data_IF_148416053231
#
_entry.id   IF_148416053231
#
_cell.length_a   1.000
_cell.length_b   1.000
_cell.length_c   1.000
_cell.angle_alpha   90.00
_cell.angle_beta   90.00
_cell.angle_gamma   90.00
#
_symmetry.space_group_name_H-M   'P 1'
#
loop_
_entity.id
_entity.type
_entity.pdbx_description
1 polymer ?
#
# COMPACT_ATOMS: atom_id res chain seq x y z
N UNK A 1 -30.27 -33.05 -21.60
CA UNK A 1 -29.50 -32.70 -22.60
C UNK A 1 -29.70 -31.40 -22.84
N UNK A 2 -28.89 -30.23 -22.07
CA UNK A 2 -28.69 -28.99 -22.43
C UNK A 2 -28.50 -29.06 -24.41
N UNK A 3 -29.27 -28.42 -25.27
CA UNK A 3 -28.82 -28.37 -26.92
C UNK A 3 -27.07 -27.60 -26.49
N UNK A 4 -26.46 -28.27 -27.36
CA UNK A 4 -25.48 -27.30 -27.86
C UNK A 4 -25.79 -25.97 -28.29
N UNK A 5 -25.26 -24.99 -28.33
CA UNK A 5 -25.68 -23.64 -28.11
C UNK A 5 -24.40 -22.57 -28.12
N UNK A 6 -23.93 -22.58 -29.62
CA UNK A 6 -22.35 -21.97 -30.05
C UNK A 6 -22.49 -20.48 -29.81
N UNK A 7 -21.16 -20.26 -29.94
CA UNK A 7 -21.66 -18.21 -30.03
C UNK A 7 -21.82 -18.05 -31.29
N UNK A 8 -22.94 -17.15 -31.83
CA UNK A 8 -23.07 -16.28 -33.24
C UNK A 8 -22.76 -15.24 -33.20
N UNK A 9 -22.94 -14.64 -34.56
CA UNK A 9 -23.19 -13.83 -35.05
C UNK A 9 -24.21 -12.45 -34.07
N UNK A 10 -23.70 -11.20 -33.24
CA UNK A 10 -24.79 -10.44 -32.68
C UNK A 10 -24.92 -10.93 -31.05
N UNK A 11 -24.11 -12.22 -30.69
CA UNK A 11 -24.52 -12.75 -29.53
C UNK A 11 -23.73 -11.55 -28.49
N UNK A 12 -23.74 -11.54 -27.46
CA UNK A 12 -23.07 -10.40 -26.26
C UNK A 12 -22.67 -11.66 -25.07
N UNK A 13 -21.58 -11.87 -25.18
CA UNK A 13 -20.91 -12.92 -24.10
C UNK A 13 -20.37 -11.91 -23.01
N UNK A 14 -20.49 -12.55 -21.34
CA UNK A 14 -20.15 -11.90 -21.16
C UNK A 14 -18.89 -12.60 -20.02
N UNK A 15 -17.69 -12.06 -19.46
CA UNK A 15 -16.50 -13.39 -19.55
C UNK A 15 -16.66 -11.94 -18.03
N UNK A 16 -17.51 -13.18 -16.93
CA UNK A 16 -17.79 -12.94 -14.88
C UNK A 16 -16.14 -13.09 -14.23
N UNK A 17 -15.18 -13.18 -15.30
CA UNK A 17 -13.77 -13.37 -14.18
C UNK A 17 -13.88 -11.83 -14.26
N UNK A 18 -13.27 -11.82 -12.77
CA UNK A 18 -12.73 -10.78 -12.30
C UNK A 18 -10.80 -10.39 -12.67
N UNK A 19 -10.89 -11.92 -12.68
CA UNK A 19 -9.04 -11.66 -12.70
C UNK A 19 -8.39 -11.80 -14.41
N UNK A 20 -7.52 -10.96 -14.76
CA UNK A 20 -7.01 -11.05 -15.87
C UNK A 20 -5.88 -11.82 -16.47
N UNK A 21 -5.74 -12.80 -15.65
CA UNK A 21 -4.49 -13.09 -16.36
C UNK A 21 -4.55 -14.70 -17.04
N UNK A 22 -5.90 -15.36 -16.53
CA UNK A 22 -6.18 -16.79 -16.64
C UNK A 22 -7.40 -16.29 -18.05
N UNK A 23 -8.01 -14.79 -18.22
CA UNK A 23 -9.22 -14.94 -19.00
C UNK A 23 -9.01 -14.00 -20.10
N UNK A 24 -7.36 -13.28 -19.74
CA UNK A 24 -7.03 -12.81 -21.16
C UNK A 24 -7.00 -13.72 -22.65
N UNK A 25 -6.09 -14.62 -22.72
CA UNK A 25 -6.18 -15.12 -23.67
C UNK A 25 -7.55 -15.56 -24.61
N UNK A 26 -8.25 -16.30 -23.30
CA UNK A 26 -9.61 -16.37 -24.52
C UNK A 26 -10.55 -15.44 -24.78
N UNK A 27 -9.91 -14.40 -24.32
CA UNK A 27 -11.01 -13.05 -24.63
C UNK A 27 -10.17 -12.70 -25.87
N UNK A 28 -8.68 -12.36 -26.28
CA UNK A 28 -8.13 -12.35 -27.30
C UNK A 28 -8.30 -13.63 -28.04
N UNK A 29 -8.66 -14.66 -28.26
CA UNK A 29 -9.06 -15.15 -29.13
C UNK A 29 -10.41 -15.21 -29.41
N UNK A 30 -11.26 -14.37 -29.08
CA UNK A 30 -12.69 -14.14 -29.41
C UNK A 30 -12.86 -12.78 -29.81
N UNK A 31 -12.05 -12.08 -29.49
CA UNK A 31 -12.37 -10.61 -29.96
C UNK A 31 -11.03 -10.08 -30.78
N UNK A 32 -9.81 -10.23 -30.58
CA UNK A 32 -8.76 -9.66 -31.38
C UNK A 32 -9.24 -10.24 -33.32
N UNK A 33 -9.38 -9.41 -34.11
CA UNK A 33 -9.10 -9.57 -35.33
C UNK A 33 -7.86 -10.35 -36.01
N UNK A 34 -6.92 -9.96 -35.54
CA UNK A 34 -5.23 -10.33 -35.84
C UNK A 34 -4.81 -11.46 -35.01
N UNK A 35 -5.67 -12.36 -34.02
CA UNK A 35 -5.56 -13.39 -33.35
C UNK A 35 -4.36 -14.70 -33.86
N UNK A 36 -3.63 -14.71 -33.06
CA UNK A 36 -2.26 -15.74 -34.14
C UNK A 36 -2.09 -16.82 -33.33
N UNK A 37 -2.86 -17.24 -32.00
CA UNK A 37 -2.27 -18.24 -31.16
C UNK A 37 -2.99 -19.32 -31.42
N UNK A 38 -3.73 -19.81 -32.20
CA UNK A 38 -3.96 -20.55 -32.81
C UNK A 38 -4.91 -20.50 -34.50
N UNK A 39 -5.70 -21.27 -35.16
CA UNK A 39 -6.72 -21.15 -36.33
C UNK A 39 -7.79 -20.69 -35.65
N UNK A 40 -8.90 -20.16 -36.02
CA UNK A 40 -9.62 -20.33 -35.29
C UNK A 40 -11.04 -20.96 -36.41
N UNK A 41 -11.82 -21.60 -36.46
CA UNK A 41 -12.48 -22.17 -37.23
C UNK A 41 -13.80 -21.04 -37.81
N UNK A 42 -13.83 -20.38 -36.64
CA UNK A 42 -14.87 -19.26 -36.72
C UNK A 42 -14.70 -17.93 -36.07
N UNK A 43 -14.97 -17.17 -36.49
CA UNK A 43 -14.59 -15.55 -35.74
C UNK A 43 -15.90 -14.65 -35.61
N UNK A 44 -17.39 -15.26 -34.86
CA UNK A 44 -18.41 -14.71 -34.74
C UNK A 44 -18.14 -12.98 -34.29
N UNK A 45 -18.89 -12.07 -34.74
CA UNK A 45 -18.81 -11.15 -34.36
C UNK A 45 -19.89 -10.91 -32.85
N UNK A 46 -19.19 -10.65 -32.29
CA UNK A 46 -19.87 -10.34 -30.79
C UNK A 46 -19.63 -9.31 -29.92
N UNK A 47 -20.53 -9.01 -29.21
CA UNK A 47 -20.60 -8.08 -28.30
C UNK A 47 -19.88 -8.51 -26.81
N UNK A 48 -18.34 -8.55 -26.77
CA UNK A 48 -17.75 -9.08 -25.51
C UNK A 48 -17.21 -7.67 -24.59
N UNK A 49 -18.30 -8.36 -23.10
CA UNK A 49 -18.37 -7.34 -22.06
C UNK A 49 -17.42 -8.08 -20.93
N UNK A 50 -16.16 -7.51 -20.51
CA UNK A 50 -15.21 -8.31 -19.51
C UNK A 50 -15.92 -7.51 -18.31
N UNK A 51 -15.55 -8.53 -16.74
CA UNK A 51 -16.15 -8.22 -15.57
C UNK A 51 -15.10 -6.68 -15.10
N UNK A 52 -13.66 -7.22 -15.71
CA UNK A 52 -12.97 -6.55 -15.39
C UNK A 52 -11.75 -5.78 -16.59
N UNK A 53 -11.18 -4.91 -16.80
CA UNK A 53 -10.05 -4.72 -17.62
C UNK A 53 -8.53 -5.89 -17.72
N UNK A 54 -8.63 -6.64 -18.30
CA UNK A 54 -7.92 -8.03 -18.22
C UNK A 54 -6.66 -7.20 -19.27
N UNK A 55 -7.10 -6.15 -20.40
CA UNK A 55 -5.41 -5.68 -20.71
C UNK A 55 -6.15 -4.75 -21.84
N UNK A 56 -4.77 -3.83 -21.61
CA UNK A 56 -5.58 -2.21 -21.80
C UNK A 56 -5.13 -2.85 -23.71
N UNK A 57 -6.44 -2.00 -24.09
CA UNK A 57 -6.70 -1.66 -25.83
C UNK A 57 -7.39 -2.74 -26.04
N UNK A 58 -7.84 -4.67 -25.55
CA UNK A 58 -8.84 -5.03 -26.18
C UNK A 58 -9.53 -4.60 -26.47
N UNK A 59 -10.61 -5.07 -27.56
CA UNK A 59 -12.04 -4.70 -28.35
C UNK A 59 -12.75 -4.81 -27.44
N UNK A 60 -13.16 -4.83 -26.21
CA UNK A 60 -13.81 -5.05 -25.56
C UNK A 60 -14.66 -4.04 -24.64
N UNK A 61 -15.93 -4.28 -23.90
CA UNK A 61 -16.27 -3.45 -22.91
C UNK A 61 -16.17 -3.80 -21.69
N UNK A 62 -15.63 -2.58 -20.82
CA UNK A 62 -15.24 -3.54 -19.20
C UNK A 62 -16.68 -2.89 -18.50
N UNK A 63 -17.35 -3.65 -17.66
CA UNK A 63 -18.13 -3.88 -16.41
C UNK A 63 -17.67 -2.44 -15.50
N UNK A 64 -16.46 -3.15 -14.68
CA UNK A 64 -15.96 -2.47 -13.75
C UNK A 64 -14.26 -1.93 -14.26
N UNK A 65 -14.40 -0.59 -14.81
CA UNK A 65 -13.03 -0.36 -15.41
C UNK A 65 -12.11 0.28 -14.31
N UNK A 66 -11.03 -0.11 -14.38
CA UNK A 66 -9.90 0.21 -13.48
C UNK A 66 -10.09 1.74 -12.48
N UNK A 67 -10.09 1.78 -11.24
CA UNK A 67 -10.54 2.77 -10.72
C UNK A 67 -9.12 3.74 -10.62
N UNK A 68 -8.85 4.61 -11.41
CA UNK A 68 -7.83 5.86 -11.43
C UNK A 68 -8.08 6.83 -10.02
N UNK A 69 -7.44 6.40 -8.73
CA UNK A 69 -7.38 7.02 -7.31
C UNK A 69 -6.27 8.55 -7.81
N UNK A 70 -7.64 9.48 -7.53
CA UNK A 70 -6.88 10.98 -7.75
C UNK A 70 -6.82 11.47 -6.34
N UNK A 71 -5.76 12.59 -6.54
CA UNK A 71 -5.78 13.63 -5.37
C UNK A 71 -4.96 12.52 -3.93
N UNK A 72 -4.53 11.67 -4.46
CA UNK A 72 -3.96 10.85 -3.20
C UNK A 72 -2.95 11.77 -2.65
N UNK A 73 -2.36 11.32 -1.12
CA UNK A 73 -1.86 12.44 -0.53
C UNK A 73 -0.26 12.93 -1.25
N UNK A 74 0.25 11.84 -1.67
CA UNK A 74 1.67 12.32 -2.63
C UNK A 74 0.93 13.25 -3.71
N UNK A 75 0.32 13.01 -4.47
CA UNK A 75 0.04 13.90 -5.45
C UNK A 75 -0.46 15.14 -4.99
N UNK A 76 -1.55 15.35 -3.84
CA UNK A 76 -1.99 16.14 -3.26
C UNK A 76 -0.56 17.04 -2.71
N UNK A 77 0.35 16.88 -2.31
CA UNK A 77 1.53 17.39 -1.65
C UNK A 77 2.36 17.93 -3.02
N UNK A 78 2.62 17.02 -3.77
CA UNK A 78 3.31 17.67 -4.84
C UNK A 78 2.53 18.93 -5.72
N UNK A 79 1.13 18.76 -6.04
CA UNK A 79 0.38 19.79 -6.50
C UNK A 79 0.42 21.23 -5.93
N UNK A 80 1.17 21.06 -4.13
CA UNK A 80 0.84 22.15 -3.27
C UNK A 80 2.17 22.47 -3.45
N UNK A 81 3.41 21.94 -4.00
CA UNK A 81 4.97 22.24 -3.82
C UNK A 81 5.60 21.93 -2.79
N UNK A 82 5.14 21.03 -2.06
CA UNK A 82 5.85 20.45 -0.88
C UNK A 82 6.85 19.31 -0.93
N UNK A 83 7.52 19.26 -0.53
CA UNK A 83 8.65 18.15 -0.72
C UNK A 83 8.60 16.99 0.05
N UNK A 84 8.48 16.30 -0.70
CA UNK A 84 8.36 14.83 0.12
C UNK A 84 9.10 13.44 0.29
N UNK A 85 9.60 12.89 0.81
CA UNK A 85 10.41 11.40 1.11
C UNK A 85 9.43 10.47 1.07
N UNK A 86 9.88 9.24 0.14
CA UNK A 86 9.67 8.15 0.84
C UNK A 86 10.86 7.05 1.13
N UNK A 87 10.43 6.55 2.03
CA UNK A 87 11.76 5.75 2.65
C UNK A 87 11.62 4.77 3.17
N UNK A 88 11.83 3.55 2.61
CA UNK A 88 11.76 2.39 3.17
C UNK A 88 13.19 1.03 3.42
N UNK A 89 13.23 0.02 3.49
CA UNK A 89 14.28 -1.30 2.94
C UNK A 89 13.13 -2.19 1.56
N UNK A 90 13.99 -2.73 1.04
CA UNK A 90 13.78 -3.15 -0.41
C UNK A 90 12.55 -3.94 -0.03
N UNK A 91 11.82 -4.82 0.82
CA UNK A 91 10.88 -5.75 0.89
C UNK A 91 9.66 -4.56 1.08
N UNK A 92 9.89 -3.36 1.76
CA UNK A 92 8.40 -2.72 1.70
C UNK A 92 8.71 -0.77 0.53
N UNK A 93 9.80 -1.20 -0.23
CA UNK A 93 9.91 -0.29 -0.93
C UNK A 93 8.83 -0.13 -2.32
N UNK A 94 8.25 -0.98 -2.53
CA UNK A 94 6.79 -0.48 -3.41
C UNK A 94 5.60 -0.10 -2.90
N UNK A 95 6.13 -0.37 -1.11
CA UNK A 95 4.70 0.02 -0.40
C UNK A 95 4.57 1.33 -0.55
N UNK A 96 5.46 1.88 0.07
CA UNK A 96 6.00 3.81 0.34
C UNK A 96 6.02 4.48 -1.49
N UNK A 97 5.96 3.31 -2.03
CA UNK A 97 6.18 4.28 -3.46
C UNK A 97 4.60 4.07 -4.41
N UNK A 98 4.86 3.18 -5.38
CA UNK A 98 3.94 2.48 -5.37
C UNK A 98 2.59 2.36 -5.45
N UNK A 99 2.61 1.37 -4.46
CA UNK A 99 0.73 1.46 -3.27
C UNK A 99 0.74 2.87 -2.83
N UNK A 100 1.21 3.57 -1.74
CA UNK A 100 1.21 4.41 -1.84
C UNK A 100 0.41 5.43 -2.57
N UNK A 101 1.31 5.17 -3.62
CA UNK A 101 0.69 6.62 -4.89
C UNK A 101 -0.58 6.51 -5.94
N UNK A 102 -1.36 4.87 -4.88
CA UNK A 102 -2.70 4.47 -5.73
C UNK A 102 -2.19 3.93 -7.04
N UNK A 103 -1.01 3.49 -7.13
CA UNK A 103 -0.56 2.54 -8.26
C UNK A 103 0.31 3.31 -9.68
N UNK A 104 0.84 4.59 -8.96
CA UNK A 104 1.40 5.50 -9.66
C UNK A 104 3.05 5.05 -9.77
N UNK A 105 3.96 4.48 -10.75
CA UNK A 105 5.08 3.77 -10.42
C UNK A 105 5.99 5.16 -10.42
N UNK A 106 6.03 6.19 -11.26
CA UNK A 106 6.69 7.44 -11.55
C UNK A 106 6.54 8.18 -10.21
N UNK A 107 7.59 8.66 -9.96
CA UNK A 107 7.76 10.12 -8.63
C UNK A 107 6.54 11.00 -8.93
N UNK A 108 6.41 11.79 -8.21
CA UNK A 108 5.83 12.81 -8.72
C UNK A 108 6.56 14.22 -8.31
N UNK A 109 6.25 15.32 -8.97
CA UNK A 109 7.49 16.57 -8.79
C UNK A 109 7.78 16.75 -7.37
N UNK A 110 8.73 16.58 -6.79
CA UNK A 110 9.05 17.18 -5.39
C UNK A 110 9.15 15.64 -4.56
N UNK A 111 8.83 14.59 -4.88
CA UNK A 111 8.70 13.40 -4.44
C UNK A 111 10.41 12.69 -4.46
N UNK A 112 10.90 12.47 -3.44
CA UNK A 112 12.63 12.06 -3.80
C UNK A 112 12.36 10.65 -2.80
N UNK A 113 12.70 9.39 -3.28
CA UNK A 113 12.63 8.17 -3.08
C UNK A 113 14.01 7.68 -2.37
N UNK A 114 14.24 6.99 -1.38
CA UNK A 114 15.44 6.65 -0.47
C UNK A 114 15.29 4.75 -0.47
N UNK A 115 15.99 4.22 -0.76
CA UNK A 115 16.04 2.60 -0.89
C UNK A 115 17.32 2.00 0.20
N UNK A 116 16.88 1.27 1.37
CA UNK A 116 17.89 0.81 1.96
C UNK A 116 17.92 -0.72 1.76
N UNK A 117 19.00 -1.07 1.33
CA UNK A 117 19.03 -2.85 0.88
C UNK A 117 17.90 -3.78 2.15
N UNK A 118 17.62 -4.56 1.86
CA UNK A 118 16.99 -5.67 3.32
C UNK A 118 18.12 -6.44 2.75
N UNK A 119 18.55 -7.33 4.39
CA UNK A 119 19.69 -8.04 4.66
C UNK A 119 19.24 -9.35 3.23
N UNK A 120 20.81 -9.83 3.21
CA UNK A 120 20.47 -10.71 2.28
C UNK A 120 21.00 -12.22 3.06
N UNK A 121 19.61 -12.50 3.68
CA UNK A 121 19.34 -13.99 3.97
C UNK A 121 18.20 -14.75 3.75
N UNK A 122 18.32 -16.10 4.17
CA UNK A 122 17.33 -16.78 3.50
C UNK A 122 15.83 -16.59 4.13
N UNK A 123 15.70 -16.09 5.20
CA UNK A 123 14.65 -15.51 6.06
C UNK A 123 15.11 -14.59 7.11
N UNK A 124 14.28 -14.21 7.20
CA UNK A 124 14.28 -12.65 8.29
C UNK A 124 14.34 -13.34 9.83
N UNK A 125 14.49 -14.03 10.20
CA UNK A 125 14.47 -14.30 11.61
C UNK A 125 15.84 -14.70 12.04
N UNK A 126 16.59 -14.77 10.74
CA UNK A 126 18.33 -15.09 10.63
C UNK A 126 18.80 -13.73 11.42
N UNK A 127 18.17 -12.62 10.97
CA UNK A 127 18.80 -11.13 11.13
C UNK A 127 17.15 -10.22 11.50
N UNK A 128 16.35 -10.38 12.61
CA UNK A 128 15.27 -9.84 13.02
C UNK A 128 15.63 -8.21 13.18
N UNK A 129 16.30 -7.67 13.21
CA UNK A 129 16.64 -6.05 13.42
C UNK A 129 16.51 -5.50 11.26
N UNK A 130 16.83 -6.71 10.37
CA UNK A 130 16.90 -6.45 9.44
C UNK A 130 18.15 -5.17 9.31
N UNK A 131 17.54 -4.11 8.03
CA UNK A 131 18.53 -2.63 7.88
C UNK A 131 17.66 -1.70 8.68
N UNK A 132 17.10 -2.11 9.97
CA UNK A 132 16.02 -1.07 10.81
C UNK A 132 16.94 -0.03 11.37
N UNK A 133 18.19 -0.14 11.46
CA UNK A 133 18.88 0.90 12.16
C UNK A 133 19.58 1.70 11.40
N UNK A 134 19.60 1.24 10.11
CA UNK A 134 20.66 2.03 8.64
C UNK A 134 19.15 2.77 8.23
N UNK A 135 18.21 2.29 8.18
CA UNK A 135 16.75 2.89 7.61
C UNK A 135 16.68 4.59 8.75
N UNK A 136 16.82 3.76 10.03
CA UNK A 136 16.42 5.43 10.85
C UNK A 136 17.63 6.64 10.80
N UNK A 137 18.63 5.91 11.02
CA UNK A 137 19.78 6.74 10.65
C UNK A 137 19.43 7.55 9.54
N UNK A 138 19.01 7.00 8.50
CA UNK A 138 18.15 7.85 7.04
C UNK A 138 17.42 8.85 7.22
N UNK A 139 16.30 8.17 7.75
CA UNK A 139 15.22 8.67 8.35
C UNK A 139 15.40 9.85 8.80
N UNK A 140 16.66 10.06 9.90
CA UNK A 140 16.76 10.69 11.57
C UNK A 140 17.69 11.75 10.41
N UNK A 141 18.91 11.88 9.40
CA UNK A 141 19.40 12.41 8.75
C UNK A 141 18.54 13.48 7.76
N UNK A 142 16.91 12.69 6.96
CA UNK A 142 15.96 13.12 6.42
C UNK A 142 15.56 14.69 7.26
N UNK A 143 14.99 13.97 8.41
CA UNK A 143 14.04 14.69 9.64
C UNK A 143 15.28 16.15 9.63
N UNK A 144 16.27 15.70 10.32
CA UNK A 144 17.08 16.96 11.13
C UNK A 144 17.68 17.69 9.54
N UNK A 145 17.61 17.53 8.90
CA UNK A 145 17.85 18.42 7.46
C UNK A 145 16.99 19.42 6.58
N UNK A 146 15.47 19.21 7.60
CA UNK A 146 14.45 20.25 7.22
C UNK A 146 14.61 20.32 5.85
N UNK A 147 14.50 19.32 4.75
CA UNK A 147 14.65 19.55 3.72
C UNK A 147 13.25 19.04 3.07
N UNK A 148 12.66 18.65 3.75
CA UNK A 148 11.20 17.57 3.51
C UNK A 148 9.98 18.10 4.29
N UNK A 149 8.74 18.21 3.86
CA UNK A 149 7.59 18.86 4.48
C UNK A 149 6.80 17.63 4.68
N UNK A 150 7.10 16.64 4.07
CA UNK A 150 6.40 15.13 4.90
C UNK A 150 7.50 14.40 4.54
N UNK A 151 7.48 13.25 5.17
CA UNK A 151 8.19 11.97 4.96
C UNK A 151 7.33 10.71 5.52
N UNK A 152 7.05 9.94 4.52
CA UNK A 152 6.98 8.35 4.71
C UNK A 152 7.88 7.60 4.93
N UNK A 153 7.68 7.03 5.74
CA UNK A 153 8.60 5.15 6.21
C UNK A 153 7.98 4.45 6.79
N UNK A 154 8.26 3.47 6.39
CA UNK A 154 7.98 2.01 6.80
C UNK A 154 9.44 1.43 7.18
N UNK A 155 8.79 0.32 8.29
CA UNK A 155 9.70 -0.33 8.75
C UNK A 155 8.93 -2.16 8.48
N UNK A 156 9.72 -2.55 7.93
CA UNK A 156 9.34 -3.78 7.24
C UNK A 156 9.31 -4.79 8.46
N UNK A 157 9.65 -4.84 9.96
CA UNK A 157 10.39 -6.03 10.80
C UNK A 157 9.33 -6.85 11.09
N UNK A 158 8.26 -6.22 12.13
CA UNK A 158 7.50 -6.83 12.29
C UNK A 158 6.59 -7.71 11.42
N UNK A 159 6.26 -7.49 10.17
CA UNK A 159 5.57 -8.47 9.40
C UNK A 159 6.43 -9.24 8.35
N UNK A 160 8.03 -9.04 8.13
CA UNK A 160 8.93 -10.02 7.67
C UNK A 160 8.92 -11.24 8.46
N UNK A 161 9.74 -10.19 9.87
CA UNK A 161 9.77 -11.70 10.83
C UNK A 161 8.56 -12.40 11.12
N UNK A 162 7.33 -12.07 11.45
CA UNK A 162 6.13 -12.49 11.62
C UNK A 162 5.54 -13.54 10.77
N UNK A 163 5.86 -13.06 9.27
CA UNK A 163 5.94 -14.42 8.53
C UNK A 163 6.56 -15.86 8.52
N UNK A 164 7.91 -15.92 9.79
CA UNK A 164 8.82 -16.62 9.84
C UNK A 164 7.71 -17.23 10.53
N UNK A 165 7.18 -17.12 11.56
CA UNK A 165 6.40 -17.63 12.83
C UNK A 165 7.18 -17.89 13.97
N UNK A 166 8.18 -17.34 13.97
CA UNK A 166 9.70 -17.65 14.84
C UNK A 166 9.63 -16.69 15.80
N UNK A 167 8.69 -17.01 16.98
CA UNK A 167 8.23 -16.13 18.17
C UNK A 167 9.61 -14.95 18.77
N UNK A 168 10.44 -15.94 18.95
CA UNK A 168 12.01 -15.08 19.79
C UNK A 168 12.30 -13.86 18.57
N UNK A 169 12.32 -14.21 17.24
CA UNK A 169 12.76 -13.69 16.23
C UNK A 169 11.76 -12.24 16.38
N UNK A 170 10.58 -12.52 15.95
CA UNK A 170 9.65 -11.69 16.30
C UNK A 170 9.89 -11.12 17.32
N UNK A 171 9.92 -10.79 18.55
CA UNK A 171 9.96 -10.07 19.84
C UNK A 171 11.41 -9.49 19.90
N UNK A 172 12.23 -9.58 18.84
CA UNK A 172 13.74 -8.81 18.74
C UNK A 172 13.06 -7.99 17.82
N UNK A 173 12.58 -8.10 16.58
CA UNK A 173 12.77 -7.42 15.40
C UNK A 173 11.36 -6.41 16.01
N UNK A 174 10.50 -6.53 16.81
CA UNK A 174 9.56 -5.57 17.15
C UNK A 174 10.62 -4.72 18.39
N UNK A 175 11.26 -4.95 19.47
CA UNK A 175 12.58 -4.09 20.56
C UNK A 175 13.03 -3.32 19.20
N UNK A 176 13.41 -4.11 18.06
CA UNK A 176 14.26 -3.59 17.56
C UNK A 176 14.20 -1.74 17.11
N UNK A 177 12.18 -2.42 16.65
CA UNK A 177 11.95 -1.29 15.85
C UNK A 177 11.36 0.03 17.16
N UNK A 178 11.04 -0.38 18.16
CA UNK A 178 10.85 0.06 19.64
C UNK A 178 12.46 1.35 19.87
N UNK A 179 13.61 1.05 19.92
CA UNK A 179 14.94 1.49 19.82
C UNK A 179 14.99 2.32 18.24
N UNK A 180 14.30 2.02 17.25
CA UNK A 180 14.18 2.99 16.25
C UNK A 180 13.61 4.30 16.37
N UNK A 181 12.00 3.98 16.75
CA UNK A 181 11.19 4.87 16.94
C UNK A 181 11.39 6.14 17.61
N UNK A 182 11.98 5.33 19.61
CA UNK A 182 12.96 6.46 20.18
C UNK A 182 14.05 7.40 19.32
N UNK A 183 14.48 7.02 18.53
CA UNK A 183 15.57 8.17 17.96
C UNK A 183 14.85 8.73 16.73
N UNK A 184 13.52 8.37 16.02
CA UNK A 184 13.03 9.01 15.22
C UNK A 184 12.34 10.24 16.29
N UNK A 185 11.60 9.58 17.00
CA UNK A 185 10.95 10.40 18.25
C UNK A 185 11.71 11.83 18.68
N UNK A 186 13.14 11.71 19.04
CA UNK A 186 13.46 12.62 19.62
C UNK A 186 14.79 13.27 18.17
N UNK A 187 14.35 12.49 17.24
CA UNK A 187 14.80 13.76 16.29
C UNK A 187 13.80 14.95 15.78
N UNK A 188 12.12 14.46 15.82
CA UNK A 188 11.03 14.89 15.42
C UNK A 188 11.29 15.78 16.48
N UNK A 189 11.30 15.85 17.62
CA UNK A 189 11.67 16.50 18.99
C UNK A 189 12.52 18.00 18.79
N UNK A 190 13.59 17.33 18.24
CA UNK A 190 14.98 18.63 17.72
C UNK A 190 14.31 19.31 16.88
N UNK A 191 14.24 19.16 15.56
CA UNK A 191 13.08 20.05 14.80
C UNK A 191 11.69 21.07 14.96
N UNK A 192 10.84 20.49 15.86
CA UNK A 192 9.50 21.15 16.07
C UNK A 192 8.73 20.12 15.21
N UNK A 193 8.76 19.31 14.58
CA UNK A 193 8.20 18.32 13.72
C UNK A 193 7.24 17.72 14.71
N UNK A 194 6.37 16.78 13.67
CA UNK A 194 5.24 15.82 13.97
C UNK A 194 4.75 14.75 13.19
N UNK A 195 4.37 13.85 13.85
CA UNK A 195 4.29 12.35 13.30
C UNK A 195 2.96 11.49 13.29
N UNK A 196 2.55 10.60 12.65
CA UNK A 196 1.60 9.91 13.12
C UNK A 196 2.14 8.24 12.97
N UNK A 197 2.06 7.59 13.70
CA UNK A 197 2.08 5.96 13.82
C UNK A 197 1.30 5.59 14.12
N UNK A 198 1.81 4.67 12.71
CA UNK A 198 0.56 3.29 12.79
C UNK A 198 1.22 2.68 11.75
N UNK A 199 0.56 1.12 11.66
CA UNK A 199 0.93 0.21 10.77
C UNK A 199 -0.69 0.18 9.74
N UNK A 200 -0.39 -0.45 8.76
CA UNK A 200 -1.05 -1.24 7.29
C UNK A 200 -1.64 -2.41 7.82
N UNK A 201 -1.29 -3.01 8.69
CA UNK A 201 -2.29 -4.16 9.22
C UNK A 201 -1.79 -4.80 10.23
N UNK A 202 -2.37 -5.93 11.18
CA UNK A 202 -1.71 -6.80 12.07
C UNK A 202 -0.95 -7.78 11.68
N UNK A 203 0.14 -8.69 12.26
CA UNK A 203 0.78 -10.10 12.17
C UNK A 203 1.45 -10.10 13.18
N UNK A 204 2.07 -9.62 13.66
CA UNK A 204 3.07 -10.23 14.82
C UNK A 204 2.73 -9.69 16.15
N UNK A 205 1.72 -8.90 16.58
CA UNK A 205 0.89 -9.61 17.77
C UNK A 205 0.18 -11.02 17.83
N UNK A 206 0.05 -11.99 16.57
CA UNK A 206 -0.47 -12.88 16.30
C UNK A 206 0.56 -14.14 15.97
N UNK A 207 1.20 -14.54 17.13
CA UNK A 207 2.81 -15.55 16.32
C UNK A 207 1.94 -17.20 16.71
N UNK A 208 0.94 -17.56 17.11
CA UNK A 208 0.75 -18.78 17.40
C UNK A 208 -0.76 -18.89 16.87
N UNK A 209 -1.21 -20.21 17.07
CA UNK A 209 -2.27 -20.31 16.14
C UNK A 209 -3.16 -21.00 17.85
N UNK A 210 -4.06 -20.30 18.46
CA UNK A 210 -5.00 -20.56 19.59
C UNK A 210 -5.06 -21.95 19.78
N UNK A 211 -5.32 -22.82 18.79
CA UNK A 211 -6.23 -23.77 17.92
C UNK A 211 -5.09 -25.22 18.59
N UNK A 212 -3.92 -25.04 17.67
CA UNK A 212 -3.41 -26.12 17.51
C UNK A 212 -2.11 -25.55 17.47
N UNK A 213 -1.20 -24.64 18.12
CA UNK A 213 -0.29 -24.46 18.66
C UNK A 213 1.04 -24.47 18.12
N UNK A 214 0.58 -24.39 16.13
CA UNK A 214 1.39 -23.87 15.46
C UNK A 214 1.91 -22.60 14.98
N UNK A 215 3.31 -22.50 14.61
CA UNK A 215 3.15 -21.18 14.42
C UNK A 215 2.59 -20.76 13.27
N UNK A 216 1.73 -18.88 13.44
CA UNK A 216 0.91 -18.12 12.58
C UNK A 216 1.86 -17.27 11.77
N UNK A 217 1.75 -17.77 10.56
CA UNK A 217 2.40 -16.96 9.78
C UNK A 217 1.70 -16.44 8.90
N UNK A 218 0.51 -15.65 9.02
CA UNK A 218 -0.16 -14.87 8.52
C UNK A 218 -0.69 -13.73 8.84
N UNK A 219 -1.43 -12.80 7.98
CA UNK A 219 -1.64 -11.51 8.66
C UNK A 219 -2.81 -11.68 9.48
N UNK A 220 -3.25 -10.85 10.67
CA UNK A 220 -4.35 -10.68 11.84
C UNK A 220 -5.50 -9.62 11.09
N UNK A 221 -6.74 -9.98 11.67
CA UNK A 221 -7.90 -8.55 11.08
C UNK A 221 -7.62 -7.53 12.28
N UNK A 222 -6.98 -8.05 13.48
CA UNK A 222 -6.59 -7.02 14.76
C UNK A 222 -6.42 -5.34 14.28
N UNK A 223 -7.11 -4.46 15.10
CA UNK A 223 -7.19 -3.15 15.06
C UNK A 223 -5.33 -2.50 15.01
N UNK A 224 -5.04 -1.42 14.24
CA UNK A 224 -3.85 -1.30 14.24
C UNK A 224 -3.60 0.30 15.09
N UNK A 225 -2.15 0.48 15.82
CA UNK A 225 -2.61 1.60 17.02
C UNK A 225 -2.56 2.89 15.41
N UNK A 226 -2.80 4.00 16.08
CA UNK A 226 -2.24 5.33 15.67
C UNK A 226 -2.08 6.24 16.53
N UNK A 227 -1.07 6.56 16.65
CA UNK A 227 -0.30 7.90 18.00
C UNK A 227 0.00 8.77 16.95
N UNK A 228 -0.33 10.22 17.83
CA UNK A 228 -0.07 11.02 17.05
C UNK A 228 1.38 11.47 18.11
N UNK A 229 2.33 12.07 17.48
CA UNK A 229 3.60 12.52 18.53
C UNK A 229 4.02 14.18 17.65
N UNK A 230 3.43 15.17 18.57
CA UNK A 230 4.32 16.34 17.65
C UNK A 230 3.67 17.59 19.12
N UNK A 231 4.10 19.09 18.92
CA UNK A 231 4.02 19.86 19.85
C UNK A 231 2.79 20.85 20.18
N UNK A 232 1.58 20.03 19.16
CA UNK A 232 0.19 20.56 18.95
C UNK A 232 -0.64 19.81 19.48
N UNK A 233 -1.48 20.20 21.29
CA UNK A 233 -2.46 19.49 21.76
C UNK A 233 -3.72 19.29 20.67
N UNK A 234 -3.95 17.59 20.93
CA UNK A 234 -4.54 16.98 19.55
C UNK A 234 -5.83 16.57 20.56
N UNK A 235 -7.32 17.49 19.49
CA UNK A 235 -8.65 16.17 20.55
C UNK A 235 -8.54 15.12 19.70
N UNK A 236 -9.18 13.76 20.02
CA UNK A 236 -9.43 12.70 19.18
C UNK A 236 -11.02 12.95 18.76
N UNK A 237 -11.08 12.98 17.53
CA UNK A 237 -12.45 12.97 17.02
C UNK A 237 -12.97 11.90 16.49
N UNK A 238 -12.40 10.35 16.44
CA UNK A 238 -12.43 8.95 15.74
C UNK A 238 -12.03 8.42 16.78
N UNK A 239 -12.53 7.27 16.96
CA UNK A 239 -12.23 5.69 18.04
C UNK A 239 -12.09 5.08 17.47
N UNK A 240 -12.83 4.63 16.13
CA UNK A 240 -13.33 3.37 15.39
C UNK A 240 -12.78 3.56 13.56
N UNK A 241 -11.58 4.84 13.95
CA UNK A 241 -11.07 4.84 12.17
C UNK A 241 -10.83 4.10 11.55
N UNK A 242 -10.46 3.99 10.08
CA UNK A 242 -9.70 3.02 9.69
C UNK A 242 -8.46 3.78 8.51
N UNK A 243 -7.46 2.85 8.16
CA UNK A 243 -6.63 3.71 7.19
C UNK A 243 -6.61 4.93 6.42
N UNK A 244 -7.77 4.86 5.69
CA UNK A 244 -8.20 5.98 4.67
C UNK A 244 -8.38 7.25 5.55
N UNK A 245 -8.48 7.15 6.75
CA UNK A 245 -8.43 8.66 7.59
C UNK A 245 -7.20 8.96 8.23
N UNK A 246 -5.91 8.16 7.93
CA UNK A 246 -4.82 9.03 7.90
C UNK A 246 -4.22 10.11 7.28
N UNK A 247 -4.69 9.96 5.80
CA UNK A 247 -3.98 10.76 5.16
C UNK A 247 -4.76 12.61 5.03
N UNK A 248 -6.23 12.43 5.14
CA UNK A 248 -6.87 13.77 5.86
C UNK A 248 -6.34 14.26 6.89
N UNK A 249 -5.96 13.36 8.08
CA UNK A 249 -5.50 13.75 9.10
C UNK A 249 -4.23 14.47 9.32
N UNK A 250 -3.91 13.95 8.26
CA UNK A 250 -2.00 14.60 8.05
C UNK A 250 -2.51 15.98 7.21
N UNK A 251 -2.90 16.39 6.72
CA UNK A 251 -3.60 17.36 5.70
C UNK A 251 -4.09 18.09 6.78
N UNK A 252 -4.40 18.23 7.35
CA UNK A 252 -5.29 18.69 8.70
C UNK A 252 -4.43 19.46 9.73
N UNK A 253 -3.31 18.60 9.96
CA UNK A 253 -2.23 18.63 10.95
C UNK A 253 -1.06 19.62 9.99
N UNK A 254 -0.79 19.55 8.84
CA UNK A 254 -0.38 20.63 7.89
C UNK A 254 -0.80 21.97 8.06
N UNK A 255 -2.28 22.23 8.07
CA UNK A 255 -3.13 23.25 7.98
C UNK A 255 -3.81 22.99 6.60
N UNK A 256 -3.55 21.81 6.08
CA UNK A 256 -4.08 21.98 4.47
C UNK A 256 -5.60 21.62 4.12
N UNK A 257 -5.67 21.98 2.90
CA UNK A 257 -7.08 21.94 2.57
C UNK A 257 -7.12 20.36 2.42
N UNK A 258 -8.29 19.68 2.52
CA UNK A 258 -8.73 18.22 2.45
C UNK A 258 -9.21 17.71 1.06
N UNK A 259 -9.25 17.31 -0.25
CA UNK A 259 -9.63 16.98 -1.21
C UNK A 259 -10.92 16.39 -1.25
N UNK A 260 -12.03 16.42 -2.19
CA UNK A 260 -12.88 16.22 -2.16
C UNK A 260 -13.05 14.64 -2.03
N UNK A 261 -11.83 14.05 -2.67
CA UNK A 261 -11.41 12.43 -3.40
C UNK A 261 -11.00 11.80 -1.94
N UNK A 262 -10.88 12.64 -1.05
CA UNK A 262 -10.09 11.98 0.32
C UNK A 262 -11.52 11.58 1.06
N UNK A 263 -12.79 10.72 1.48
CA UNK A 263 -13.88 10.78 1.76
C UNK A 263 -13.79 10.29 3.34
N UNK A 264 -11.99 10.10 3.66
CA UNK A 264 -11.94 9.84 5.38
C UNK A 264 -12.59 10.81 6.28
N UNK A 265 -12.89 10.46 7.62
CA UNK A 265 -12.78 11.51 8.64
C UNK A 265 -11.65 11.86 9.22
N UNK A 266 -11.27 13.00 10.07
CA UNK A 266 -10.15 13.06 11.38
C UNK A 266 -10.44 12.15 11.54
N UNK A 267 -9.01 11.73 12.69
CA UNK A 267 -8.87 11.65 13.85
C UNK A 267 -8.13 11.88 15.15
N UNK A 268 -7.74 12.98 14.87
CA UNK A 268 -7.29 13.95 15.52
C UNK A 268 -7.81 15.39 14.71
N UNK A 269 -8.19 16.19 15.75
CA UNK A 269 -8.31 17.92 15.68
C UNK A 269 -7.62 18.73 16.46
N UNK A 270 -6.54 19.37 16.08
CA UNK A 270 -5.96 20.74 16.57
C UNK A 270 -6.63 21.57 17.90
N UNK A 271 -6.19 21.30 18.70
CA UNK A 271 -7.08 22.76 19.68
C UNK A 271 -6.35 23.55 19.71
N UNK A 272 -7.21 24.32 19.33
CA UNK A 272 -7.14 26.21 19.49
C UNK A 272 -6.30 26.69 20.44
#
# INVERSE_FOLDING_TARGET
>A
HQPFAPIQDGDSVFFMNYRADRARQLTQALTLPEFEGFERPCFPKVHMVTLTEYEKGLPVNVAFSPLQLKNVLGEVLSQRGYRQLRIAETEKYAHVTFFFNGGVEAPFPGEDRKLIPSPKVATYDQQPEMNAPKLTQALVEAIESGAYDCIVCNYANPDMVGHTGNFEATVKAIETIDQCLAQVVSALERVGGQAIITADHGNAEKMRDPETGQPHTAHTSDPVPCVYIGPHAVRITETKGVLADVAPTLLHLMNEAIPQDMTGTLLFEKQS
#
